data_IF_584688063370
#
_entry.id   IF_584688063370
#
_cell.length_a   1.000
_cell.length_b   1.000
_cell.length_c   1.000
_cell.angle_alpha   90.00
_cell.angle_beta   90.00
_cell.angle_gamma   90.00
#
_symmetry.space_group_name_H-M   'P 1'
#
loop_
_entity.id
_entity.type
_entity.pdbx_description
1 polymer ?
#
# COMPACT_ATOMS: atom_id res chain seq x y z
N UNK A 1 -28.99 6.69 -16.26
CA UNK A 1 -29.82 7.63 -15.34
C UNK A 1 -28.03 7.98 -14.45
N UNK A 2 -28.09 9.26 -14.93
CA UNK A 2 -27.13 9.95 -14.17
C UNK A 2 -27.05 10.45 -12.70
N UNK A 3 -26.79 9.38 -12.15
CA UNK A 3 -26.56 9.77 -10.51
C UNK A 3 -25.18 10.43 -10.11
N UNK A 4 -25.09 11.59 -10.26
CA UNK A 4 -23.70 12.47 -9.93
C UNK A 4 -23.77 12.47 -8.43
N UNK A 5 -23.43 11.29 -8.04
CA UNK A 5 -23.28 11.21 -6.60
C UNK A 5 -22.39 12.21 -5.89
N UNK A 6 -23.09 13.66 -5.13
CA UNK A 6 -21.91 14.71 -4.52
C UNK A 6 -22.26 13.89 -3.04
N UNK A 7 -20.81 14.33 -1.94
CA UNK A 7 -20.44 13.85 -0.68
C UNK A 7 -22.02 13.47 0.14
N UNK A 8 -22.33 12.56 0.45
CA UNK A 8 -23.21 12.20 1.10
C UNK A 8 -22.31 12.88 2.76
N UNK A 9 -23.73 12.87 3.48
CA UNK A 9 -23.46 13.32 5.39
C UNK A 9 -22.51 12.41 5.72
N UNK A 10 -22.69 11.12 4.93
CA UNK A 10 -21.56 10.24 6.02
C UNK A 10 -20.16 10.32 5.35
N UNK A 11 -19.78 10.46 3.79
CA UNK A 11 -18.47 10.84 3.74
C UNK A 11 -17.97 11.55 4.28
N UNK A 12 -18.86 13.05 4.39
CA UNK A 12 -18.25 14.56 4.94
C UNK A 12 -17.84 14.20 6.15
N UNK A 13 -18.68 12.84 7.33
CA UNK A 13 -18.05 12.74 8.69
C UNK A 13 -17.18 11.85 8.40
N UNK A 14 -16.79 10.81 7.47
CA UNK A 14 -15.15 10.35 7.45
C UNK A 14 -14.14 11.28 6.80
N UNK A 15 -14.41 12.21 6.15
CA UNK A 15 -13.52 13.21 5.77
C UNK A 15 -12.79 13.67 7.20
N UNK A 16 -14.24 14.48 7.44
CA UNK A 16 -14.48 15.56 8.99
C UNK A 16 -13.32 14.56 10.20
N UNK A 17 -13.40 13.55 10.40
CA UNK A 17 -12.90 12.63 11.25
C UNK A 17 -13.96 12.34 12.59
N UNK A 18 -15.06 12.76 11.97
CA UNK A 18 -16.16 13.49 13.22
C UNK A 18 -17.27 11.67 13.30
N UNK A 19 -16.23 11.32 14.50
CA UNK A 19 -16.85 9.86 14.83
C UNK A 19 -17.95 10.15 15.49
N UNK A 20 -18.70 10.87 16.01
CA UNK A 20 -20.17 11.02 16.15
C UNK A 20 -21.43 11.40 15.65
N UNK A 21 -20.98 12.23 14.31
CA UNK A 21 -22.18 12.09 13.39
C UNK A 21 -21.72 10.55 12.52
N UNK A 22 -20.28 10.02 11.94
CA UNK A 22 -20.26 8.70 11.78
C UNK A 22 -21.51 7.34 12.78
N UNK A 23 -21.02 7.49 13.93
CA UNK A 23 -22.04 6.54 14.86
C UNK A 23 -23.48 7.20 14.83
N UNK A 24 -23.54 8.33 14.74
CA UNK A 24 -25.60 8.28 14.39
C UNK A 24 -25.67 7.80 12.58
N UNK A 25 -24.83 8.36 11.73
CA UNK A 25 -25.25 8.14 10.27
C UNK A 25 -25.10 6.25 10.14
N UNK A 26 -24.39 5.75 11.02
CA UNK A 26 -24.03 4.18 10.60
C UNK A 26 -25.25 3.91 10.33
N UNK A 27 -25.08 2.79 8.94
CA UNK A 27 -26.04 1.68 8.40
C UNK A 27 -26.52 2.81 7.40
N UNK A 28 -26.64 4.10 7.53
CA UNK A 28 -27.08 4.91 5.95
C UNK A 28 -25.88 5.40 4.96
N UNK A 29 -26.13 5.76 4.10
CA UNK A 29 -25.20 5.52 2.80
C UNK A 29 -24.35 4.92 3.02
N UNK A 30 -23.67 3.76 3.45
CA UNK A 30 -22.87 2.42 3.45
C UNK A 30 -22.35 2.12 2.41
N UNK A 31 -23.34 1.97 1.57
CA UNK A 31 -23.10 1.32 0.06
C UNK A 31 -22.77 2.74 -0.92
N UNK A 32 -23.28 3.64 -0.56
CA UNK A 32 -22.78 5.25 -1.71
C UNK A 32 -21.66 5.65 -1.90
N UNK A 33 -21.80 5.68 -3.55
CA UNK A 33 -20.65 6.35 -3.54
C UNK A 33 -19.99 7.87 -3.68
N UNK A 34 -18.95 8.19 -3.50
CA UNK A 34 -19.01 9.62 -3.83
C UNK A 34 -18.62 9.75 -5.75
N UNK A 35 -18.47 10.61 -6.24
CA UNK A 35 -18.40 11.33 -7.28
C UNK A 35 -16.63 10.79 -7.74
N UNK A 36 -16.22 9.94 -7.48
CA UNK A 36 -14.97 9.35 -7.70
C UNK A 36 -15.11 7.83 -7.42
N UNK A 37 -16.62 7.67 -6.80
CA UNK A 37 -16.51 6.15 -7.00
C UNK A 37 -16.23 5.47 -5.54
N UNK A 38 -16.11 6.14 -4.26
CA UNK A 38 -15.69 5.71 -3.50
C UNK A 38 -16.50 5.24 -2.30
N UNK A 39 -16.71 4.51 -1.71
CA UNK A 39 -17.71 4.35 -0.34
C UNK A 39 -16.78 5.10 0.54
N UNK A 40 -18.01 5.60 2.22
CA UNK A 40 -17.41 6.03 2.76
C UNK A 40 -16.55 4.86 3.51
N UNK A 41 -16.53 3.92 3.72
CA UNK A 41 -15.77 2.78 4.10
C UNK A 41 -14.22 3.26 3.58
N UNK A 42 -14.05 2.74 1.92
CA UNK A 42 -13.11 2.92 1.37
C UNK A 42 -12.52 4.62 1.58
N UNK A 43 -13.37 5.96 1.65
CA UNK A 43 -12.94 7.05 2.01
C UNK A 43 -11.82 6.97 3.67
N UNK A 44 -12.57 6.16 4.55
CA UNK A 44 -12.25 5.69 5.92
C UNK A 44 -10.71 5.12 5.67
N UNK A 45 -10.26 4.12 4.49
CA UNK A 45 -9.07 2.75 4.62
C UNK A 45 -7.73 4.68 3.94
N UNK A 46 -8.83 4.57 2.88
CA UNK A 46 -7.67 6.18 2.18
C UNK A 46 -7.45 6.93 2.81
N UNK A 47 -8.23 7.54 3.93
CA UNK A 47 -7.31 8.94 4.61
C UNK A 47 -6.96 8.51 5.82
N UNK A 48 -6.82 7.23 6.37
CA UNK A 48 -5.98 6.46 7.50
C UNK A 48 -6.35 7.08 8.51
N UNK A 49 -8.25 6.83 8.51
CA UNK A 49 -9.18 6.68 9.55
C UNK A 49 -9.29 5.58 10.25
N UNK A 50 -8.46 5.35 11.17
CA UNK A 50 -8.73 3.53 11.96
C UNK A 50 -9.95 3.58 12.83
N UNK A 51 -10.40 4.90 13.63
CA UNK A 51 -11.84 4.70 14.37
C UNK A 51 -12.95 5.54 13.78
N UNK A 52 -12.74 5.82 12.91
CA UNK A 52 -14.17 5.72 11.32
C UNK A 52 -14.27 4.40 10.81
N UNK A 53 -13.03 3.72 10.64
CA UNK A 53 -13.29 2.60 10.38
C UNK A 53 -13.38 1.09 10.96
N UNK A 54 -13.45 1.67 12.04
CA UNK A 54 -13.62 0.34 13.23
C UNK A 54 -15.40 0.80 13.45
N UNK A 55 -15.62 1.69 13.47
CA UNK A 55 -17.19 2.04 13.62
C UNK A 55 -18.03 1.82 12.98
N UNK A 56 -17.23 2.11 11.44
CA UNK A 56 -17.89 1.70 10.07
C UNK A 56 -17.97 -0.09 10.06
N UNK A 57 -16.99 -0.14 9.76
CA UNK A 57 -16.36 -2.01 9.44
C UNK A 57 -15.41 -2.39 10.20
N UNK A 58 -15.86 -3.04 11.92
CA UNK A 58 -15.08 -3.55 12.66
C UNK A 58 -14.15 -4.64 11.86
N UNK A 59 -12.67 -4.91 12.03
CA UNK A 59 -11.58 -5.38 11.35
C UNK A 59 -11.23 -6.35 11.83
N UNK A 60 -11.25 -7.55 11.36
CA UNK A 60 -10.70 -8.76 11.73
C UNK A 60 -9.17 -8.78 12.32
N UNK A 61 -9.02 -9.32 13.83
CA UNK A 61 -7.57 -9.28 14.39
C UNK A 61 -6.68 -9.88 13.42
N UNK A 62 -5.42 -8.92 13.04
CA UNK A 62 -4.53 -9.21 12.04
C UNK A 62 -3.18 -9.40 12.85
N UNK A 63 -2.56 -10.67 12.35
CA UNK A 63 -0.90 -10.98 13.18
C UNK A 63 -0.38 -11.31 12.08
N UNK A 64 1.18 -11.02 12.42
CA UNK A 64 2.62 -11.35 11.53
C UNK A 64 3.31 -12.50 11.78
N UNK A 65 3.85 -12.92 11.30
CA UNK A 65 4.96 -13.76 11.78
C UNK A 65 6.18 -12.89 11.61
N UNK A 66 7.22 -13.34 12.89
CA UNK A 66 8.50 -12.80 12.82
C UNK A 66 9.34 -13.59 13.52
N UNK A 67 10.91 -13.33 13.32
CA UNK A 67 11.71 -14.19 14.04
C UNK A 67 12.70 -12.99 13.65
N UNK A 68 12.67 -12.57 14.96
CA UNK A 68 13.85 -11.96 15.58
C UNK A 68 15.82 -11.72 15.16
N UNK A 69 16.24 -11.14 15.39
CA UNK A 69 17.49 -11.30 15.62
C UNK A 69 17.97 -12.05 16.64
N UNK A 70 18.66 -12.98 16.50
CA UNK A 70 19.54 -14.04 16.99
C UNK A 70 18.52 -15.10 17.69
N UNK A 71 17.31 -15.16 17.47
CA UNK A 71 16.38 -15.93 17.12
C UNK A 71 15.97 -17.14 16.29
N UNK A 72 15.56 -17.96 16.39
CA UNK A 72 15.70 -19.60 15.36
C UNK A 72 13.90 -19.32 15.16
N UNK A 73 13.44 -18.51 15.98
CA UNK A 73 11.96 -18.95 15.96
C UNK A 73 11.27 -17.98 15.05
N UNK A 74 10.00 -18.65 14.68
CA UNK A 74 8.87 -17.44 14.57
C UNK A 74 7.90 -17.14 15.55
N UNK A 75 7.73 -16.00 15.65
CA UNK A 75 6.85 -15.39 16.74
C UNK A 75 5.70 -14.90 15.94
N UNK A 76 3.93 -15.26 16.20
CA UNK A 76 3.33 -14.18 16.00
C UNK A 76 3.19 -13.16 16.61
N UNK A 77 3.23 -11.64 16.18
CA UNK A 77 3.29 -10.62 16.70
C UNK A 77 1.54 -10.28 16.21
N UNK A 78 1.06 -9.74 16.89
CA UNK A 78 -0.53 -8.77 16.60
C UNK A 78 0.04 -6.96 16.22
N UNK A 79 -0.72 -6.30 15.96
CA UNK A 79 -0.57 -4.94 14.79
C UNK A 79 0.32 -4.57 15.67
N UNK A 80 -0.66 -4.09 17.36
CA UNK A 80 0.47 -3.14 18.64
C UNK A 80 1.80 -3.47 18.42
N UNK A 81 2.37 -4.84 18.76
CA UNK A 81 3.79 -5.45 18.75
C UNK A 81 4.42 -5.20 17.56
N UNK A 82 3.97 -5.22 16.36
CA UNK A 82 4.64 -4.92 15.43
C UNK A 82 4.62 -3.51 15.05
N UNK A 83 3.65 -2.79 15.23
CA UNK A 83 4.32 -1.16 15.20
C UNK A 83 5.24 -1.04 16.02
N UNK A 84 5.38 -1.21 17.33
CA UNK A 84 6.07 -0.99 19.09
C UNK A 84 7.26 -1.98 18.13
N UNK A 85 7.84 -2.67 17.84
CA UNK A 85 8.48 -3.69 17.31
C UNK A 85 10.08 -2.84 16.03
N UNK A 86 8.95 -2.65 14.74
CA UNK A 86 9.73 -2.02 13.89
C UNK A 86 9.59 -0.04 14.03
N UNK A 87 9.00 0.57 15.15
CA UNK A 87 8.52 1.84 14.76
C UNK A 87 8.19 2.18 14.13
N UNK A 88 7.02 1.87 13.14
CA UNK A 88 6.16 2.14 11.94
C UNK A 88 4.67 1.71 12.35
N UNK A 89 3.65 2.61 11.89
CA UNK A 89 2.51 2.33 11.33
C UNK A 89 2.03 1.48 10.52
N UNK A 90 1.00 0.58 11.10
CA UNK A 90 0.72 -0.56 9.36
C UNK A 90 -0.40 0.16 9.19
N UNK A 91 0.04 0.36 7.58
CA UNK A 91 -0.65 0.50 6.93
C UNK A 91 -1.49 -0.84 5.74
N UNK A 92 -2.32 -1.28 5.81
CA UNK A 92 -2.58 -2.25 4.93
C UNK A 92 -3.26 -2.03 3.04
N UNK A 93 -3.20 -0.65 3.56
CA UNK A 93 -3.84 0.09 2.29
C UNK A 93 -2.63 1.83 1.93
N UNK A 94 -2.75 2.26 0.77
CA UNK A 94 -2.28 3.68 0.38
C UNK A 94 -3.02 4.42 1.27
N UNK A 95 -2.40 6.06 1.83
CA UNK A 95 -3.25 6.75 2.60
C UNK A 95 -2.73 8.05 1.76
N UNK A 96 -3.58 8.58 2.02
CA UNK A 96 -3.74 10.13 1.72
C UNK A 96 -3.66 11.43 3.19
N UNK A 97 -3.03 12.19 3.33
CA UNK A 97 -2.88 12.93 4.69
C UNK A 97 -5.02 13.74 4.30
N UNK A 98 -5.30 14.34 2.76
CA UNK A 98 -6.67 14.33 2.70
C UNK A 98 -7.57 14.17 1.86
N UNK A 99 -8.35 14.11 1.38
CA UNK A 99 -9.20 14.16 0.12
C UNK A 99 -9.14 14.89 -0.90
N UNK A 100 -8.82 16.40 -0.69
CA UNK A 100 -8.35 16.77 -1.94
C UNK A 100 -7.12 16.26 -2.41
N UNK A 101 -5.92 15.84 -1.44
CA UNK A 101 -5.10 15.23 -2.21
C UNK A 101 -5.06 13.87 -2.96
N UNK A 102 -6.19 12.77 -2.48
CA UNK A 102 -6.50 11.76 -3.07
C UNK A 102 -6.88 12.54 -4.61
N UNK A 103 -7.93 12.99 -4.46
CA UNK A 103 -8.43 13.88 -5.63
C UNK A 103 -7.53 14.29 -6.63
N UNK A 104 -6.70 15.29 -5.98
CA UNK A 104 -5.84 15.49 -7.00
C UNK A 104 -4.94 14.44 -7.60
N UNK A 105 -4.05 13.55 -6.71
CA UNK A 105 -3.41 12.45 -7.34
C UNK A 105 -4.51 11.38 -8.11
N UNK A 106 -5.37 11.31 -8.14
CA UNK A 106 -6.41 10.36 -9.05
C UNK A 106 -6.23 11.18 -10.52
N UNK A 107 -6.63 12.80 -10.28
CA UNK A 107 -6.58 13.48 -12.08
C UNK A 107 -5.36 13.25 -12.22
N UNK A 108 -4.14 13.62 -11.46
CA UNK A 108 -2.70 13.22 -11.98
C UNK A 108 -2.54 12.06 -12.79
N UNK A 109 -3.04 11.35 -12.39
CA UNK A 109 -2.81 10.08 -13.23
C UNK A 109 -2.68 9.84 -14.86
N UNK A 110 -1.35 9.78 -15.29
CA UNK A 110 -1.53 9.74 -16.85
C UNK A 110 -2.15 8.78 -17.44
N UNK A 111 -3.05 9.79 -18.14
CA UNK A 111 -3.56 9.27 -19.76
C UNK A 111 -3.44 8.13 -20.50
N UNK A 112 -2.21 7.42 -20.72
CA UNK A 112 -1.83 6.18 -21.10
C UNK A 112 -2.26 4.88 -19.67
N UNK A 113 -2.18 5.53 -18.44
CA UNK A 113 -2.14 4.25 -17.90
C UNK A 113 -3.87 3.92 -17.53
N UNK A 114 -4.56 5.14 -17.34
CA UNK A 114 -6.00 5.60 -18.02
C UNK A 114 -6.69 4.35 -19.04
N UNK A 115 -5.94 4.53 -19.90
CA UNK A 115 -6.72 3.89 -21.28
C UNK A 115 -6.30 2.21 -21.60
N UNK A 116 -7.46 1.88 -21.37
CA UNK A 116 -7.24 0.18 -21.57
C UNK A 116 -6.81 -0.26 -22.93
N UNK A 117 -6.59 0.53 -23.78
CA UNK A 117 -6.00 -0.26 -25.10
C UNK A 117 -4.82 -0.02 -25.39
N UNK A 118 -4.20 0.75 -24.29
CA UNK A 118 -2.97 1.20 -24.65
C UNK A 118 -2.00 0.49 -23.10
N UNK A 119 -2.77 0.42 -22.30
CA UNK A 119 -2.03 -0.15 -20.89
C UNK A 119 -3.72 -1.18 -20.56
N UNK A 120 -3.70 -2.41 -21.26
CA UNK A 120 -4.29 -3.03 -21.39
C UNK A 120 -4.19 -4.27 -20.05
N UNK A 121 -3.10 -4.56 -20.57
CA UNK A 121 -2.24 -5.46 -18.56
C UNK A 121 -2.48 -4.17 -17.53
N UNK A 122 -2.50 -3.45 -17.33
CA UNK A 122 -2.96 -2.59 -16.27
C UNK A 122 -4.60 -3.00 -15.37
N UNK A 123 -5.16 -3.12 -16.16
CA UNK A 123 -6.99 -3.09 -16.29
C UNK A 123 -7.13 -4.81 -16.13
N UNK A 124 -6.12 -5.74 -16.62
CA UNK A 124 -6.40 -7.01 -16.64
C UNK A 124 -5.57 -7.32 -15.09
N UNK A 125 -4.62 -6.84 -14.68
CA UNK A 125 -4.20 -6.81 -13.09
C UNK A 125 -5.14 -6.03 -12.18
N UNK A 126 -6.00 -5.08 -12.36
CA UNK A 126 -6.78 -4.72 -11.45
C UNK A 126 -8.10 -5.23 -11.77
N UNK A 127 -8.34 -6.01 -12.47
CA UNK A 127 -9.81 -6.90 -12.44
C UNK A 127 -9.41 -8.26 -12.02
N UNK A 128 -8.24 -8.55 -12.30
CA UNK A 128 -7.16 -10.45 -11.83
C UNK A 128 -7.11 -10.40 -10.59
N UNK A 129 -6.70 -9.14 -10.02
CA UNK A 129 -6.60 -9.30 -8.64
C UNK A 129 -7.52 -8.76 -7.86
N UNK A 130 -8.77 -7.86 -8.57
CA UNK A 130 -9.45 -7.53 -7.81
C UNK A 130 -9.93 -7.73 -5.97
N UNK A 131 -10.04 -8.97 -5.95
CA UNK A 131 -10.62 -9.43 -4.45
C UNK A 131 -9.51 -9.39 -3.53
N UNK A 132 -8.08 -9.61 -4.25
CA UNK A 132 -7.00 -9.39 -3.57
C UNK A 132 -6.57 -8.01 -2.67
N UNK A 133 -6.77 -6.85 -3.83
CA UNK A 133 -6.73 -5.78 -3.49
C UNK A 133 -8.10 -5.17 -2.27
N UNK A 134 -8.96 -5.64 -2.75
CA UNK A 134 -10.35 -5.28 -1.93
C UNK A 134 -9.68 -5.72 -0.37
N UNK A 135 -9.59 -6.68 -0.06
CA UNK A 135 -9.61 -7.49 1.02
C UNK A 135 -7.74 -7.52 1.50
N UNK A 136 -6.90 -6.73 0.70
CA UNK A 136 -5.98 -6.47 1.52
C UNK A 136 -4.89 -8.12 1.66
N UNK A 137 -5.16 -8.89 0.46
CA UNK A 137 -4.70 -9.79 1.11
C UNK A 137 -3.21 -9.83 0.63
N UNK A 138 -2.35 -10.40 1.57
CA UNK A 138 -0.72 -10.38 1.48
C UNK A 138 -0.81 -12.19 1.48
N UNK A 139 0.27 -12.55 0.24
CA UNK A 139 0.56 -13.89 0.06
C UNK A 139 1.38 -14.48 2.12
N UNK A 140 1.24 -16.02 2.28
CA UNK A 140 1.91 -16.16 3.89
C UNK A 140 2.89 -16.07 3.34
N UNK A 141 3.70 -15.08 4.78
CA UNK A 141 4.67 -14.82 4.91
C UNK A 141 5.29 -14.24 6.29
N UNK A 142 6.36 -14.24 6.34
CA UNK A 142 7.34 -14.05 7.81
C UNK A 142 8.01 -12.67 7.32
N UNK A 143 8.55 -11.90 8.23
CA UNK A 143 9.72 -11.45 8.61
C UNK A 143 10.46 -11.79 8.99
N UNK A 144 12.03 -11.87 8.95
CA UNK A 144 13.54 -12.29 9.33
C UNK A 144 14.13 -11.84 9.25
N UNK A 145 14.98 -11.88 10.36
CA UNK A 145 16.24 -10.77 10.54
C UNK A 145 17.42 -11.79 9.39
N UNK A 146 17.69 -10.98 8.14
CA UNK A 146 18.63 -11.62 7.41
C UNK A 146 20.28 -11.51 8.13
N UNK A 147 20.79 -10.69 8.14
CA UNK A 147 22.09 -10.11 8.80
C UNK A 147 22.25 -8.46 9.13
N UNK A 148 23.48 -8.14 9.85
CA UNK A 148 23.26 -6.55 10.12
C UNK A 148 23.65 -5.61 9.38
N UNK A 149 23.94 -6.07 7.81
CA UNK A 149 24.35 -5.55 6.88
C UNK A 149 22.52 -4.93 6.30
N UNK A 150 21.62 -5.82 6.16
CA UNK A 150 20.75 -6.13 5.45
C UNK A 150 19.50 -5.48 6.18
N UNK A 151 19.65 -6.21 7.82
CA UNK A 151 18.89 -6.11 8.37
C UNK A 151 17.57 -7.32 8.33
N UNK A 152 16.01 -6.69 8.32
CA UNK A 152 15.29 -7.77 7.96
C UNK A 152 14.52 -7.91 6.74
N UNK A 153 14.33 -9.04 6.01
CA UNK A 153 13.52 -9.25 5.07
C UNK A 153 12.39 -10.16 5.12
N UNK A 154 11.41 -10.25 4.38
CA UNK A 154 10.16 -10.68 3.86
C UNK A 154 10.51 -12.09 3.16
N UNK A 155 10.19 -13.15 3.55
CA UNK A 155 9.96 -14.72 3.31
C UNK A 155 8.93 -15.44 3.10
N UNK A 156 8.72 -16.01 1.81
CA UNK A 156 7.80 -16.96 1.72
C UNK A 156 7.33 -17.76 2.91
N UNK A 157 6.24 -18.03 3.11
CA UNK A 157 5.75 -19.50 4.20
C UNK A 157 4.54 -20.31 3.64
N UNK A 158 4.58 -20.17 2.17
CA UNK A 158 4.32 -21.60 1.27
C UNK A 158 5.41 -21.38 -0.18
N UNK A 159 4.60 -22.85 -0.75
CA UNK A 159 5.07 -22.22 -1.85
C UNK A 159 4.34 -22.13 -3.26
N UNK A 160 4.50 -20.88 -3.98
CA UNK A 160 4.18 -20.09 -5.19
C UNK A 160 4.65 -20.54 -6.59
N UNK A 161 3.48 -20.27 -7.62
CA UNK A 161 3.91 -20.42 -8.94
C UNK A 161 3.86 -19.56 -9.08
N UNK A 162 4.68 -19.13 -10.64
CA UNK A 162 4.79 -17.65 -11.59
C UNK A 162 3.43 -16.99 -11.76
N UNK A 163 3.34 -15.94 -11.43
CA UNK A 163 2.31 -15.50 -11.32
C UNK A 163 1.23 -14.75 -9.94
N UNK A 164 1.67 -15.98 -9.30
CA UNK A 164 1.05 -15.70 -8.09
C UNK A 164 1.20 -14.08 -7.09
N UNK A 165 0.21 -13.64 -6.96
CA UNK A 165 -0.05 -12.68 -6.10
C UNK A 165 0.77 -12.72 -4.70
N UNK A 166 1.32 -11.46 -4.20
CA UNK A 166 2.14 -11.46 -3.12
C UNK A 166 1.72 -10.53 -2.12
N UNK A 167 1.50 -8.68 -2.60
CA UNK A 167 1.06 -7.65 -1.58
C UNK A 167 0.63 -6.42 -2.90
N UNK A 168 0.10 -5.51 -2.16
CA UNK A 168 0.53 -4.39 -2.68
C UNK A 168 1.65 -3.59 -1.74
N UNK A 169 2.33 -2.52 -2.26
CA UNK A 169 3.15 -2.24 -1.46
C UNK A 169 2.32 -0.81 -0.93
N UNK A 170 2.45 -0.57 -0.04
CA UNK A 170 1.77 0.44 0.71
C UNK A 170 2.40 1.69 1.61
N UNK A 171 1.91 2.22 2.01
CA UNK A 171 2.21 3.50 2.75
C UNK A 171 1.49 5.23 2.17
N UNK A 172 2.01 5.94 2.85
CA UNK A 172 1.63 7.08 2.53
C UNK A 172 2.01 7.65 1.18
N UNK A 173 0.95 8.43 1.03
CA UNK A 173 0.96 8.84 -0.46
C UNK A 173 1.07 10.03 -0.19
N UNK A 174 2.55 10.73 -0.92
CA UNK A 174 2.80 12.31 -0.07
C UNK A 174 3.70 13.10 -1.66
N UNK A 175 2.92 14.32 -1.38
CA UNK A 175 3.61 14.83 -2.83
C UNK A 175 5.65 15.14 -1.92
N UNK A 176 6.40 15.06 -3.19
CA UNK A 176 7.47 15.33 -2.95
C UNK A 176 8.02 16.90 -3.03
N UNK A 177 8.91 17.46 -2.04
CA UNK A 177 9.15 18.82 -2.46
C UNK A 177 10.32 19.13 -3.43
N UNK A 178 10.37 20.18 -4.72
CA UNK A 178 10.84 19.78 -5.81
C UNK A 178 12.35 21.12 -4.80
N UNK A 179 12.27 21.83 -4.04
CA UNK A 179 13.55 22.96 -3.14
C UNK A 179 14.06 21.82 -2.49
N UNK A 180 13.63 20.75 -1.68
CA UNK A 180 13.94 20.10 -0.78
C UNK A 180 13.52 18.45 -0.76
N UNK A 181 14.13 17.99 -1.69
CA UNK A 181 13.96 16.31 -1.29
C UNK A 181 14.27 15.45 0.02
N UNK A 182 13.25 15.10 0.45
CA UNK A 182 13.36 14.47 1.78
C UNK A 182 13.17 12.92 1.71
N UNK A 183 13.01 12.27 0.04
CA UNK A 183 13.06 10.98 -0.34
C UNK A 183 14.04 10.32 0.60
N UNK A 184 13.45 8.82 1.45
CA UNK A 184 14.25 7.84 1.99
C UNK A 184 13.99 6.91 1.26
N UNK A 185 14.98 5.73 1.33
CA UNK A 185 14.71 4.69 1.07
C UNK A 185 13.66 3.77 0.43
N UNK A 186 12.59 3.97 1.47
CA UNK A 186 11.52 3.19 1.58
C UNK A 186 10.32 3.69 0.60
N UNK A 187 10.96 5.19 -0.03
CA UNK A 187 9.93 6.08 -0.88
C UNK A 187 9.92 4.97 -2.81
N UNK A 188 8.51 4.65 -3.05
CA UNK A 188 8.52 4.63 -4.23
C UNK A 188 7.83 5.24 -5.09
N UNK A 189 8.62 5.76 -6.29
CA UNK A 189 8.00 6.73 -7.31
C UNK A 189 6.45 6.84 -7.71
N UNK A 190 5.88 7.34 -7.90
CA UNK A 190 4.31 7.59 -8.43
C UNK A 190 4.15 8.23 -9.85
N UNK A 191 3.16 7.41 -10.07
CA UNK A 191 3.46 8.14 -12.05
C UNK A 191 2.48 9.14 -12.31
N UNK A 192 2.99 10.28 -12.77
CA UNK A 192 2.52 11.23 -12.90
C UNK A 192 1.94 12.11 -14.23
N UNK A 193 1.36 12.70 -15.12
CA UNK A 193 1.03 13.08 -16.25
C UNK A 193 2.36 14.35 -16.68
N UNK A 194 2.45 13.75 -17.69
CA UNK A 194 4.30 14.20 -18.40
C UNK A 194 4.15 15.53 -17.85
N UNK A 195 3.34 16.41 -17.80
CA UNK A 195 3.72 17.96 -17.82
C UNK A 195 2.96 18.66 -16.57
N UNK A 196 3.32 17.74 -15.62
CA UNK A 196 2.92 17.58 -14.04
C UNK A 196 3.89 18.06 -13.21
N UNK A 197 3.58 19.19 -12.83
CA UNK A 197 4.80 19.88 -12.04
C UNK A 197 4.65 19.26 -10.48
N UNK A 198 3.87 18.26 -10.11
CA UNK A 198 4.05 17.60 -8.86
C UNK A 198 4.28 16.22 -8.85
N UNK A 199 5.16 16.04 -8.29
CA UNK A 199 6.05 14.03 -8.24
C UNK A 199 5.82 13.75 -6.76
N UNK A 200 5.06 12.74 -7.08
CA UNK A 200 4.01 11.68 -5.92
C UNK A 200 5.17 10.76 -5.37
N UNK A 201 5.53 10.09 -4.13
CA UNK A 201 5.86 8.89 -3.58
C UNK A 201 4.86 8.32 -2.31
N UNK A 202 4.96 6.85 -2.77
CA UNK A 202 4.18 6.55 -1.78
C UNK A 202 5.63 5.97 -0.75
N UNK A 203 5.00 6.49 0.35
CA UNK A 203 6.16 6.54 2.03
C UNK A 203 6.35 5.71 2.74
N UNK A 204 7.19 4.61 2.53
CA UNK A 204 6.15 3.24 3.98
C UNK A 204 7.28 3.15 4.42
N UNK A 205 8.39 4.57 4.77
CA UNK A 205 9.50 4.57 6.03
C UNK A 205 8.47 4.71 7.59
N UNK A 206 7.40 5.18 7.83
CA UNK A 206 6.76 5.66 8.71
C UNK A 206 5.34 4.89 9.18
N UNK A 207 4.92 5.26 7.12
CA UNK A 207 3.59 3.99 7.52
C UNK A 207 3.49 3.02 6.45
N UNK A 208 2.65 1.90 6.51
CA UNK A 208 2.98 1.00 5.51
C UNK A 208 2.78 -0.34 6.05
N UNK A 209 2.89 -1.79 5.20
CA UNK A 209 2.71 -2.52 5.61
C UNK A 209 4.30 -3.53 5.31
N UNK A 210 4.32 -5.06 5.11
CA UNK A 210 5.05 -5.95 5.53
C UNK A 210 5.98 -6.16 3.91
N UNK A 211 5.08 -5.15 2.96
CA UNK A 211 6.06 -5.28 1.37
C UNK A 211 7.65 -4.89 1.38
N UNK A 212 7.40 -3.68 2.63
CA UNK A 212 8.44 -2.89 3.20
C UNK A 212 9.83 -3.60 3.27
N UNK A 213 9.77 -4.58 3.66
CA UNK A 213 10.66 -5.66 4.47
C UNK A 213 11.40 -6.16 2.99
N UNK A 214 10.42 -6.05 1.86
CA UNK A 214 11.32 -6.73 0.42
C UNK A 214 13.09 -6.23 0.27
N UNK A 215 13.92 -7.17 0.05
CA UNK A 215 15.05 -6.89 -0.48
C UNK A 215 15.50 -6.90 -1.75
N UNK A 216 16.46 -6.28 -1.70
CA UNK A 216 17.28 -6.15 -3.20
C UNK A 216 18.10 -7.55 -3.45
N UNK A 217 17.64 -7.58 -4.91
CA UNK A 217 18.82 -8.86 -5.44
C UNK A 217 18.78 -8.06 -6.85
N UNK A 218 19.94 -8.75 -7.48
CA UNK A 218 20.11 -8.75 -8.97
C UNK A 218 19.49 -9.91 -9.91
N UNK A 219 18.88 -11.03 -8.86
CA UNK A 219 18.40 -11.86 -9.45
C UNK A 219 17.11 -11.78 -8.53
N UNK A 220 16.48 -11.35 -9.02
CA UNK A 220 14.85 -11.02 -8.01
C UNK A 220 14.06 -12.07 -8.80
N UNK A 221 13.17 -12.46 -7.36
CA UNK A 221 12.27 -13.44 -7.88
C UNK A 221 10.90 -13.34 -8.20
N UNK A 222 10.34 -12.07 -7.46
CA UNK A 222 9.11 -11.30 -7.26
C UNK A 222 9.23 -9.96 -8.33
N UNK A 223 8.28 -9.89 -9.09
CA UNK A 223 8.74 -8.40 -9.76
C UNK A 223 6.80 -7.39 -9.87
N UNK A 224 7.43 -5.93 -9.73
CA UNK A 224 6.24 -5.40 -9.58
C UNK A 224 5.42 -4.74 -10.91
N UNK A 225 4.45 -4.73 -10.39
CA UNK A 225 3.04 -4.29 -11.63
C UNK A 225 2.34 -3.57 -11.13
N UNK A 226 1.48 -2.51 -11.95
CA UNK A 226 0.50 -1.45 -12.02
C UNK A 226 -0.98 -1.61 -11.93
N UNK A 227 -1.14 -1.84 -10.96
CA UNK A 227 -3.03 -1.88 -11.11
C UNK A 227 -3.57 -0.62 -11.19
N UNK A 228 -4.04 -0.10 -11.64
CA UNK A 228 -5.31 1.33 -11.83
C UNK A 228 -6.21 0.72 -11.93
N UNK A 229 -7.01 1.42 -10.53
CA UNK A 229 -8.36 1.14 -9.73
C UNK A 229 -8.99 2.88 -9.94
N UNK A 230 -10.13 3.37 -10.41
CA UNK A 230 -10.73 4.79 -10.56
C UNK A 230 -9.61 5.73 -10.48
N UNK A 231 -8.86 5.33 -11.58
CA UNK A 231 -7.50 6.39 -11.40
C UNK A 231 -6.38 6.63 -10.41
N UNK A 232 -6.65 5.80 -9.30
CA UNK A 232 -5.81 4.85 -8.10
C UNK A 232 -4.93 4.05 -8.78
N UNK A 233 -3.34 4.55 -9.04
CA UNK A 233 -2.19 3.74 -8.92
C UNK A 233 -1.96 2.93 -7.87
N UNK A 234 -1.90 1.42 -7.68
CA UNK A 234 -1.34 0.41 -7.19
C UNK A 234 -0.58 -0.09 -7.18
N UNK A 235 0.81 -0.47 -6.78
CA UNK A 235 1.80 -0.87 -6.99
C UNK A 235 1.59 -2.38 -6.27
N UNK A 236 1.83 -3.32 -6.75
CA UNK A 236 1.55 -4.77 -6.69
C UNK A 236 2.71 -5.29 -7.22
N UNK A 237 2.64 -6.89 -6.55
CA UNK A 237 3.97 -7.81 -6.57
C UNK A 237 3.58 -9.15 -7.00
N UNK A 238 3.85 -9.96 -8.42
CA UNK A 238 3.82 -11.42 -8.42
C UNK A 238 4.98 -11.84 -8.42
N UNK A 239 5.22 -13.32 -8.38
CA UNK A 239 5.96 -14.13 -8.56
C UNK A 239 6.54 -14.28 -10.11
N UNK A 240 7.57 -14.08 -9.66
CA UNK A 240 8.40 -13.98 -11.14
C UNK A 240 8.83 -14.97 -12.07
N UNK A 241 9.24 -16.52 -10.56
CA UNK A 241 9.23 -17.88 -10.95
C UNK A 241 8.90 -18.31 -10.04
N UNK A 242 8.82 -20.14 -9.86
CA UNK A 242 8.26 -20.02 -8.66
C UNK A 242 9.07 -20.19 -7.32
N UNK A 243 8.74 -20.12 -6.69
CA UNK A 243 9.37 -20.18 -4.80
C UNK A 243 9.12 -21.09 -3.82
N UNK A 244 9.87 -21.34 -3.45
CA UNK A 244 9.67 -22.66 -2.60
C UNK A 244 9.68 -21.46 -0.90
N UNK A 245 8.59 -22.57 -0.46
CA UNK A 245 8.48 -21.76 1.67
C UNK A 245 9.93 -21.88 2.03
N UNK A 246 10.24 -20.32 2.30
CA UNK A 246 11.36 -20.38 3.40
C UNK A 246 12.69 -19.43 2.70
N UNK A 247 12.04 -19.36 1.61
CA UNK A 247 12.84 -18.15 0.40
C UNK A 247 12.17 -17.29 0.54
N UNK A 248 13.82 -16.15 0.43
CA UNK A 248 13.39 -14.75 0.80
C UNK A 248 12.99 -13.99 -0.55
N UNK A 249 12.15 -13.13 -0.54
CA UNK A 249 11.38 -12.43 -1.62
C UNK A 249 11.98 -11.14 -1.86
N UNK A 250 12.59 -10.49 -2.80
CA UNK A 250 13.41 -10.01 -3.36
C UNK A 250 13.02 -9.22 -4.85
N UNK A 251 13.34 -8.34 -4.84
CA UNK A 251 13.15 -7.23 -6.29
C UNK A 251 14.29 -6.73 -6.51
N UNK A 252 14.70 -5.82 -8.12
CA UNK A 252 15.46 -5.22 -8.26
C UNK A 252 15.22 -3.42 -8.11
N UNK A 253 15.84 -3.13 -7.62
CA UNK A 253 14.86 -1.53 -7.07
C UNK A 253 15.84 -0.61 -7.82
N UNK A 254 16.22 -1.21 -9.10
CA UNK A 254 17.10 -0.25 -9.93
C UNK A 254 18.06 0.72 -9.74
N UNK A 255 18.67 1.20 -10.48
CA UNK A 255 19.81 1.95 -10.37
C UNK A 255 19.78 3.17 -10.22
N UNK A 256 19.05 4.02 -9.66
CA UNK A 256 18.47 4.81 -9.00
C UNK A 256 18.61 4.99 -7.65
N UNK A 257 18.47 3.55 -6.58
CA UNK A 257 18.46 3.50 -5.29
C UNK A 257 19.99 3.45 -5.07
N UNK A 258 20.36 2.92 -6.11
CA UNK A 258 22.12 3.17 -4.92
C UNK A 258 22.53 4.42 -5.51
N UNK A 259 22.82 5.23 -6.33
CA UNK A 259 22.98 6.34 -6.28
C UNK A 259 22.28 7.25 -5.02
N UNK A 260 21.05 7.32 -4.74
CA UNK A 260 20.48 8.35 -3.33
C UNK A 260 20.50 7.84 -1.87
N UNK A 261 21.02 6.54 -1.64
CA UNK A 261 21.21 5.75 -0.49
C UNK A 261 21.89 7.01 0.49
N UNK A 262 21.37 7.04 1.19
CA UNK A 262 21.84 7.79 2.31
C UNK A 262 21.94 6.57 4.18
N UNK A 263 23.29 6.32 4.55
CA UNK A 263 23.17 5.25 5.62
C UNK A 263 21.48 5.71 6.77
N UNK A 264 20.98 5.04 6.28
CA UNK A 264 19.90 5.49 7.49
C UNK A 264 20.26 4.27 9.12
N UNK A 265 20.57 5.82 9.79
CA UNK A 265 20.79 5.08 11.33
C UNK A 265 19.25 5.20 12.14
N UNK A 266 18.68 4.14 12.13
CA UNK A 266 17.74 3.67 13.35
C UNK A 266 17.71 4.56 13.94
N UNK A 267 17.06 5.52 15.11
CA UNK A 267 17.28 5.14 16.51
C UNK A 267 17.23 4.40 17.46
#
# INVERSE_FOLDING_TARGET
MSHIFSLTPLHKAVIDDNLKEIQFLKGKYQECCDDLGFTPRELAQLLNRPQCLELLYPQKPISFLVQLKDSSTLNTMNVAEFENRFNIEYAPFLTFESYALLREVIDQCPYILRNSWIAADNFTYTKQFRKQLDETVLAKVSIRWVSDDVGYGLFAEQNMVKGDFIGEYTGELRMLSRWRSDQNGYCLHYHTKWWSLNYYVIDAMLLGNLMRFINHSDFPNIQPLCAVDRGLQRQIFIARNPILKGTQLTINYGADYWTKRQKITMP
#
